data_IF_493059770352
#
_entry.id   IF_493059770352
#
_cell.length_a   1.000
_cell.length_b   1.000
_cell.length_c   1.000
_cell.angle_alpha   90.00
_cell.angle_beta   90.00
_cell.angle_gamma   90.00
#
_symmetry.space_group_name_H-M   'P 1'
#
loop_
_entity.id
_entity.type
_entity.pdbx_description
1 polymer ?
#
# COMPACT_ATOMS: atom_id res chain seq x y z
N UNK A 1 -22.24 -15.45 -46.06
CA UNK A 1 -22.89 -14.38 -44.81
C UNK A 1 -22.14 -14.70 -43.65
N UNK A 2 -22.82 -15.69 -43.39
CA UNK A 2 -22.74 -16.28 -41.40
C UNK A 2 -21.62 -15.95 -41.65
N UNK A 3 -20.18 -16.24 -41.93
CA UNK A 3 -18.54 -15.88 -41.58
C UNK A 3 -18.57 -14.57 -41.14
N UNK A 4 -19.23 -13.36 -41.57
CA UNK A 4 -18.36 -12.84 -41.67
C UNK A 4 -19.15 -11.92 -40.60
N UNK A 5 -20.51 -12.45 -39.61
CA UNK A 5 -21.30 -12.12 -38.60
C UNK A 5 -20.15 -12.70 -37.19
N UNK A 6 -19.55 -13.69 -37.48
CA UNK A 6 -18.88 -14.54 -36.30
C UNK A 6 -17.38 -13.48 -36.13
N UNK A 7 -16.64 -12.90 -37.59
CA UNK A 7 -15.98 -12.33 -37.45
C UNK A 7 -15.99 -10.71 -36.39
N UNK A 8 -17.29 -10.34 -36.71
CA UNK A 8 -17.81 -9.33 -35.77
C UNK A 8 -17.77 -9.20 -34.59
N UNK A 9 -18.38 -10.34 -33.91
CA UNK A 9 -18.75 -10.53 -32.62
C UNK A 9 -17.02 -11.16 -32.08
N UNK A 10 -16.20 -11.25 -32.78
CA UNK A 10 -15.11 -11.81 -31.88
C UNK A 10 -14.09 -10.32 -31.88
N UNK A 11 -14.27 -8.90 -32.93
CA UNK A 11 -13.35 -7.99 -32.66
C UNK A 11 -14.18 -7.28 -31.37
N UNK A 12 -15.57 -7.32 -31.56
CA UNK A 12 -16.08 -6.68 -30.41
C UNK A 12 -15.76 -7.13 -28.67
N UNK A 13 -15.03 -8.40 -28.50
CA UNK A 13 -14.72 -8.92 -27.44
C UNK A 13 -13.70 -8.17 -26.50
N UNK A 14 -12.49 -7.79 -27.57
CA UNK A 14 -11.12 -7.46 -27.75
C UNK A 14 -10.95 -5.71 -27.55
N UNK A 15 -12.26 -5.13 -27.22
CA UNK A 15 -12.14 -3.62 -26.86
C UNK A 15 -12.29 -3.33 -25.41
N UNK A 16 -12.63 -4.12 -24.03
CA UNK A 16 -12.87 -3.76 -23.67
C UNK A 16 -12.07 -4.28 -22.53
N UNK A 17 -10.79 -3.51 -22.32
CA UNK A 17 -9.33 -3.78 -21.43
C UNK A 17 -10.15 -2.42 -20.97
N UNK A 18 -11.10 -2.66 -19.74
CA UNK A 18 -11.33 -1.45 -18.52
C UNK A 18 -9.53 -1.67 -18.11
N UNK A 19 -8.76 -0.28 -18.54
CA UNK A 19 -7.64 0.00 -17.40
C UNK A 19 -8.51 0.75 -16.35
N UNK A 20 -8.79 -0.33 -14.96
CA UNK A 20 -9.25 0.38 -14.05
C UNK A 20 -8.12 1.25 -13.17
N UNK A 21 -7.90 2.30 -13.51
CA UNK A 21 -7.04 3.48 -13.00
C UNK A 21 -7.94 3.15 -11.42
N UNK A 22 -7.06 2.89 -10.61
CA UNK A 22 -7.05 3.30 -9.23
C UNK A 22 -7.27 4.69 -8.84
N UNK A 23 -8.14 5.31 -8.62
CA UNK A 23 -8.36 6.62 -8.20
C UNK A 23 -7.90 6.94 -6.41
N UNK A 24 -7.31 7.84 -6.38
CA UNK A 24 -7.11 8.05 -4.93
C UNK A 24 -8.33 8.69 -4.32
N UNK A 25 -8.99 7.88 -3.12
CA UNK A 25 -10.16 8.05 -2.75
C UNK A 25 -9.81 10.05 -1.85
N UNK A 26 -10.73 10.33 -1.78
CA UNK A 26 -10.64 11.79 -1.15
C UNK A 26 -12.08 12.38 -0.92
N UNK A 27 -12.37 13.20 0.26
CA UNK A 27 -13.58 13.35 1.07
C UNK A 27 -13.93 15.02 0.23
N UNK A 28 -13.51 15.15 -0.35
CA UNK A 28 -13.50 16.65 -1.22
C UNK A 28 -12.78 17.86 -0.60
N UNK A 29 -11.93 17.26 0.56
CA UNK A 29 -10.68 18.52 1.07
C UNK A 29 -10.02 18.40 -0.17
N UNK A 30 -9.00 19.89 -0.28
CA UNK A 30 -8.85 20.22 -1.62
C UNK A 30 -6.93 19.95 -1.24
N UNK A 31 -6.02 19.49 -2.33
CA UNK A 31 -4.56 18.90 -1.56
C UNK A 31 -4.02 20.58 -1.29
N UNK A 32 -4.68 21.02 -1.55
CA UNK A 32 -3.28 22.38 -1.38
C UNK A 32 -4.15 22.48 0.59
N UNK A 33 -5.12 22.31 0.63
CA UNK A 33 -5.90 22.61 2.02
C UNK A 33 -4.57 21.67 3.20
N UNK A 34 -4.14 20.60 2.64
CA UNK A 34 -3.50 19.68 3.42
C UNK A 34 -2.07 20.07 3.24
N UNK A 35 -1.20 20.83 3.42
CA UNK A 35 0.19 21.84 2.97
C UNK A 35 0.79 21.15 4.43
N UNK A 36 0.87 20.76 5.95
CA UNK A 36 1.49 20.63 6.96
C UNK A 36 1.00 19.46 8.06
N UNK A 37 1.28 18.77 7.30
CA UNK A 37 1.54 16.86 7.90
C UNK A 37 2.47 16.42 9.20
N UNK A 38 1.85 15.80 10.21
CA UNK A 38 2.60 15.47 10.98
C UNK A 38 2.67 13.87 10.50
N UNK A 39 3.72 12.89 10.46
CA UNK A 39 4.10 11.69 10.00
C UNK A 39 3.77 11.15 11.61
N UNK A 40 2.41 10.34 11.61
CA UNK A 40 2.65 9.31 12.77
C UNK A 40 3.58 7.61 12.07
N UNK A 41 4.20 7.23 13.32
CA UNK A 41 5.45 6.13 12.84
C UNK A 41 4.32 5.16 12.19
N UNK A 42 4.96 4.91 10.59
CA UNK A 42 4.45 3.83 9.86
C UNK A 42 4.74 2.41 10.61
N UNK A 43 3.36 1.83 10.51
CA UNK A 43 3.93 0.50 10.55
C UNK A 43 4.13 -0.72 9.66
N UNK A 44 4.65 -1.50 9.68
CA UNK A 44 5.29 -2.38 8.80
C UNK A 44 5.04 -4.00 9.55
N UNK A 45 4.70 -4.63 7.89
CA UNK A 45 4.15 -6.05 8.40
C UNK A 45 5.06 -6.61 7.30
N UNK A 46 6.77 -7.45 7.51
CA UNK A 46 7.42 -7.69 6.13
C UNK A 46 7.27 -9.16 6.82
N UNK A 47 6.77 -10.12 5.53
CA UNK A 47 7.46 -11.58 5.84
C UNK A 47 8.37 -12.16 4.84
N UNK A 48 9.14 -13.54 5.55
CA UNK A 48 9.83 -14.05 4.90
C UNK A 48 9.40 -15.24 4.32
N UNK A 49 9.56 -15.41 2.99
CA UNK A 49 9.11 -16.88 3.09
C UNK A 49 10.88 -17.73 2.69
N UNK A 50 10.72 -18.51 3.55
CA UNK A 50 12.31 -19.23 3.71
C UNK A 50 12.28 -20.56 3.06
N UNK A 51 11.21 -21.55 3.20
CA UNK A 51 10.91 -22.51 2.60
C UNK A 51 9.45 -22.58 1.90
N UNK A 52 9.38 -23.63 0.84
CA UNK A 52 7.73 -23.36 0.09
C UNK A 52 7.80 -21.95 -0.50
N UNK A 53 5.76 -21.80 -0.60
CA UNK A 53 5.10 -20.76 -0.42
C UNK A 53 4.73 -20.10 0.64
N UNK A 54 5.43 -20.85 2.00
CA UNK A 54 5.31 -19.88 3.53
C UNK A 54 5.59 -18.78 3.73
N UNK A 55 4.71 -17.91 4.23
CA UNK A 55 5.57 -16.57 4.28
C UNK A 55 4.59 -16.86 6.16
N UNK A 56 6.51 -16.07 6.72
CA UNK A 56 6.10 -16.00 8.05
C UNK A 56 6.31 -14.42 8.46
N UNK A 57 5.79 -14.01 9.19
CA UNK A 57 5.97 -12.60 9.51
C UNK A 57 7.38 -12.66 10.34
N UNK A 58 8.12 -11.52 9.96
CA UNK A 58 9.75 -11.28 10.59
C UNK A 58 10.26 -9.84 10.77
N UNK A 59 10.32 -9.55 12.18
CA UNK A 59 10.61 -8.27 13.24
C UNK A 59 11.77 -7.69 12.26
N UNK A 60 13.04 -7.98 12.23
CA UNK A 60 13.85 -7.14 11.81
C UNK A 60 13.61 -6.73 10.29
N UNK A 61 12.93 -7.64 9.60
CA UNK A 61 12.78 -7.01 8.35
C UNK A 61 11.70 -6.24 8.39
N UNK A 62 10.63 -6.02 9.06
CA UNK A 62 9.64 -5.23 9.10
C UNK A 62 10.04 -3.73 9.85
N UNK A 63 11.29 -3.84 10.46
CA UNK A 63 11.79 -3.11 11.46
C UNK A 63 12.91 -1.92 9.84
N UNK A 64 13.27 -3.27 9.50
CA UNK A 64 13.94 -2.51 8.35
C UNK A 64 12.98 -1.43 6.88
N UNK A 65 12.27 -1.97 6.79
CA UNK A 65 11.01 -1.20 6.35
C UNK A 65 10.34 -0.17 6.69
N UNK A 66 10.08 -0.37 8.12
CA UNK A 66 9.60 0.71 8.80
C UNK A 66 10.52 2.12 9.01
N UNK A 67 11.79 1.75 8.87
CA UNK A 67 12.63 3.11 8.55
C UNK A 67 12.89 3.19 7.13
N UNK A 68 13.19 2.39 6.17
CA UNK A 68 13.29 2.81 4.89
C UNK A 68 11.93 3.79 4.68
N UNK A 69 10.87 3.53 4.84
CA UNK A 69 9.77 4.01 4.74
C UNK A 69 9.33 5.18 4.50
N UNK A 70 9.73 5.65 6.12
CA UNK A 70 9.92 6.68 6.81
C UNK A 70 10.89 7.59 6.33
N UNK A 71 12.41 7.41 5.93
CA UNK A 71 13.28 7.98 4.89
C UNK A 71 12.48 8.50 3.63
N UNK A 72 11.96 7.43 3.06
CA UNK A 72 11.22 8.14 1.74
C UNK A 72 9.98 8.99 2.02
N UNK A 73 9.24 8.58 3.07
CA UNK A 73 8.28 10.04 3.29
C UNK A 73 9.18 11.48 3.44
N UNK A 74 10.43 11.12 4.03
CA UNK A 74 11.17 12.16 4.71
C UNK A 74 11.62 13.11 3.55
N UNK A 75 11.99 12.62 2.25
CA UNK A 75 12.18 13.39 1.67
C UNK A 75 11.75 13.60 0.43
N UNK A 76 10.82 12.73 0.30
CA UNK A 76 9.77 13.29 -1.16
C UNK A 76 7.96 13.01 -1.24
N UNK A 77 7.75 13.49 0.51
CA UNK A 77 6.41 13.23 0.11
C UNK A 77 5.45 14.78 -0.13
N UNK A 78 4.46 14.44 -0.92
CA UNK A 78 3.62 15.78 -0.83
C UNK A 78 2.12 14.74 -0.65
N UNK A 79 1.76 14.79 0.44
CA UNK A 79 1.70 16.71 1.01
C UNK A 79 3.28 16.58 1.83
N UNK A 80 3.83 17.88 2.26
CA UNK A 80 5.00 18.27 3.15
C UNK A 80 4.59 17.71 4.28
N UNK A 81 5.36 16.87 4.91
CA UNK A 81 5.76 15.90 6.13
C UNK A 81 6.30 17.13 6.64
N UNK A 82 6.29 17.81 7.91
CA UNK A 82 6.62 19.08 8.65
C UNK A 82 7.12 18.41 9.97
N UNK A 83 6.88 17.44 10.74
CA UNK A 83 6.50 17.28 11.92
C UNK A 83 7.00 15.48 11.78
N UNK A 84 7.04 14.76 13.50
CA UNK A 84 6.83 13.38 13.24
C UNK A 84 6.49 13.25 14.85
N UNK A 85 5.73 11.95 14.97
CA UNK A 85 5.23 11.69 15.88
C UNK A 85 5.43 10.24 16.11
N UNK A 86 5.76 9.08 17.50
CA UNK A 86 6.25 8.25 17.43
C UNK A 86 5.55 8.29 19.07
N UNK A 87 4.60 7.19 19.25
CA UNK A 87 4.23 6.88 20.70
C UNK A 87 5.10 6.36 21.75
N UNK A 88 5.68 6.81 22.49
CA UNK A 88 6.23 6.14 23.52
C UNK A 88 5.88 4.95 24.32
N UNK A 89 4.39 5.34 24.81
CA UNK A 89 3.55 4.10 25.38
C UNK A 89 3.10 3.04 24.69
N UNK A 90 3.46 2.01 25.28
CA UNK A 90 3.05 0.46 24.29
C UNK A 90 2.02 0.18 24.31
N UNK A 91 0.79 0.65 25.14
CA UNK A 91 -0.69 0.27 25.12
C UNK A 91 -1.07 1.22 24.39
N UNK A 92 -1.15 2.84 24.15
CA UNK A 92 -1.25 3.78 23.31
C UNK A 92 -0.54 3.64 21.95
N UNK A 93 0.84 3.15 22.08
CA UNK A 93 0.99 2.37 20.35
C UNK A 93 0.38 1.36 19.78
N UNK A 94 -0.38 0.42 20.77
CA UNK A 94 -1.09 -0.61 20.01
C UNK A 94 -2.70 -0.41 19.75
N UNK A 95 -3.12 0.51 20.87
CA UNK A 95 -4.75 0.85 20.29
C UNK A 95 -4.06 1.93 18.63
N UNK A 96 -3.13 2.74 18.37
CA UNK A 96 -3.34 3.21 17.48
C UNK A 96 -2.93 2.39 15.98
N UNK A 97 -2.31 1.74 16.52
CA UNK A 97 -1.93 0.74 15.45
C UNK A 97 -3.11 -0.01 14.91
N UNK A 98 -3.83 -0.28 15.79
CA UNK A 98 -5.37 -1.08 15.56
C UNK A 98 -5.80 -0.23 15.13
N UNK A 99 -6.13 1.08 15.50
CA UNK A 99 -6.84 1.94 14.80
C UNK A 99 -7.00 2.46 13.47
N UNK A 100 -5.69 2.39 12.93
CA UNK A 100 -4.83 2.55 11.77
C UNK A 100 -4.98 1.38 10.75
N UNK A 101 -5.48 0.16 10.92
CA UNK A 101 -5.11 -0.84 10.08
C UNK A 101 -6.87 -1.01 10.12
N UNK A 102 -7.37 -0.80 11.47
CA UNK A 102 -9.04 -0.77 10.77
C UNK A 102 -9.87 0.39 10.09
N UNK A 103 -8.83 1.93 10.03
CA UNK A 103 -9.45 2.65 9.31
C UNK A 103 -9.18 2.26 8.15
N UNK A 104 -7.92 2.05 7.64
CA UNK A 104 -7.34 1.50 6.55
C UNK A 104 -7.91 0.51 5.91
N UNK A 105 -8.19 -0.28 6.51
CA UNK A 105 -9.02 -1.69 5.96
C UNK A 105 -10.61 -1.52 5.81
N UNK A 106 -11.30 -0.39 6.30
CA UNK A 106 -12.65 0.41 5.91
C UNK A 106 -12.93 0.64 4.69
N UNK A 107 -11.85 1.58 4.75
CA UNK A 107 -11.66 2.75 3.11
C UNK A 107 -11.20 1.57 1.61
N UNK A 108 -10.58 0.71 2.08
CA UNK A 108 -10.09 -0.21 1.21
C UNK A 108 -11.12 -1.45 0.56
N UNK A 109 -12.09 -1.38 1.65
CA UNK A 109 -13.12 -2.19 1.58
C UNK A 109 -14.16 -1.52 1.34
N UNK A 110 -14.69 -0.02 1.45
CA UNK A 110 -15.68 0.63 0.89
C UNK A 110 -15.16 1.04 -0.12
N UNK A 111 -14.15 1.34 -0.89
CA UNK A 111 -13.93 2.23 -1.77
C UNK A 111 -14.30 3.62 -1.61
N UNK A 112 -14.61 3.99 -0.62
CA UNK A 112 -14.58 5.67 -0.12
C UNK A 112 -13.86 5.57 1.38
N UNK A 113 -13.45 7.13 1.07
CA UNK A 113 -13.59 7.72 2.50
C UNK A 113 -14.42 8.59 3.25
N UNK A 114 -15.57 8.91 3.27
CA UNK A 114 -16.60 9.20 3.80
C UNK A 114 -17.16 8.49 4.81
N UNK A 115 -17.70 9.22 6.21
CA UNK A 115 -17.63 8.99 7.34
C UNK A 115 -16.97 7.71 7.89
N UNK A 116 -15.70 7.64 7.57
CA UNK A 116 -14.55 6.96 7.76
C UNK A 116 -13.96 7.83 9.43
N UNK A 117 -13.97 7.81 10.86
CA UNK A 117 -13.42 8.17 11.66
C UNK A 117 -12.67 7.73 12.14
N UNK A 118 -11.87 8.82 12.81
CA UNK A 118 -10.41 8.77 13.65
C UNK A 118 -10.96 8.43 15.07
N UNK A 119 -9.95 7.58 15.96
CA UNK A 119 -10.17 7.89 17.14
C UNK A 119 -9.68 8.68 18.11
N UNK A 120 -10.18 9.05 19.15
CA UNK A 120 -10.00 10.36 20.04
C UNK A 120 -8.52 10.01 20.43
N UNK A 121 -7.58 8.86 20.35
CA UNK A 121 -6.70 9.14 20.48
C UNK A 121 -5.48 9.60 19.89
N UNK A 122 -5.79 8.92 18.41
CA UNK A 122 -5.12 9.03 17.39
C UNK A 122 -5.43 10.93 17.10
N UNK A 123 -6.81 11.67 17.10
CA UNK A 123 -6.72 12.51 17.05
C UNK A 123 -5.87 13.31 18.11
N UNK A 124 -5.76 13.10 19.23
CA UNK A 124 -5.16 13.91 20.45
C UNK A 124 -3.80 14.11 20.06
N UNK A 125 -3.13 12.73 19.59
CA UNK A 125 -1.62 12.62 19.05
C UNK A 125 -1.37 13.57 18.04
N UNK A 126 -1.96 13.56 16.75
CA UNK A 126 -2.02 14.43 15.55
C UNK A 126 -1.82 15.67 16.51
N UNK A 127 -2.77 16.39 16.89
CA UNK A 127 -3.13 17.71 17.47
C UNK A 127 -1.95 17.84 18.61
N UNK A 128 -1.27 17.17 19.31
CA UNK A 128 -0.36 17.02 20.62
C UNK A 128 0.90 17.74 19.79
N UNK A 129 1.20 17.25 18.25
CA UNK A 129 2.14 18.27 17.52
C UNK A 129 2.23 19.41 16.74
N UNK A 130 0.87 20.07 16.85
CA UNK A 130 0.30 21.48 16.78
C UNK A 130 -0.03 21.04 15.26
N UNK A 131 -0.77 20.46 14.44
CA UNK A 131 -0.48 20.02 13.29
C UNK A 131 -2.24 19.28 13.27
N UNK A 132 -2.74 20.00 12.50
CA UNK A 132 -4.49 19.61 12.22
C UNK A 132 -4.43 18.20 11.45
N UNK A 133 -3.29 18.40 10.31
CA UNK A 133 -3.70 16.81 9.39
C UNK A 133 -2.23 15.53 10.02
N UNK A 134 -2.79 14.69 10.15
CA UNK A 134 -1.72 13.55 10.45
C UNK A 134 -1.78 12.66 9.64
N UNK A 135 -0.57 11.93 9.01
CA UNK A 135 -0.06 10.93 7.97
C UNK A 135 0.18 9.66 8.53
N UNK A 136 -0.41 8.32 8.23
CA UNK A 136 -0.66 7.34 8.76
C UNK A 136 -0.03 6.40 7.15
N UNK A 137 0.95 5.80 7.36
CA UNK A 137 1.05 4.76 6.49
C UNK A 137 1.76 3.20 7.25
N UNK A 138 1.35 2.24 6.00
CA UNK A 138 1.61 0.85 6.57
C UNK A 138 1.40 -0.07 5.05
N UNK A 139 3.07 -0.46 5.74
CA UNK A 139 3.71 -1.35 4.56
C UNK A 139 3.74 -2.76 4.56
N UNK A 140 2.87 -3.39 3.94
CA UNK A 140 3.16 -5.25 4.29
C UNK A 140 3.73 -5.64 2.60
N UNK A 141 3.78 -7.29 3.02
CA UNK A 141 4.88 -7.63 2.13
C UNK A 141 5.58 -8.84 2.16
N UNK A 142 6.16 -9.41 1.45
CA UNK A 142 7.12 -10.42 1.68
C UNK A 142 8.64 -10.29 0.53
N UNK A 143 9.52 -10.59 1.56
CA UNK A 143 10.58 -11.08 0.24
C UNK A 143 10.90 -12.85 0.58
N UNK A 144 12.03 -13.49 -0.32
CA UNK A 144 12.04 -14.84 -0.39
C UNK A 144 13.82 -14.83 0.16
N UNK A 145 13.69 -15.62 0.83
CA UNK A 145 15.33 -16.53 1.66
C UNK A 145 15.89 -16.78 0.47
N UNK A 146 17.25 -16.43 0.31
CA UNK A 146 18.08 -16.77 -0.71
C UNK A 146 18.34 -18.52 -1.25
N UNK A 147 18.13 -18.48 -2.46
CA UNK A 147 18.02 -19.47 -3.47
C UNK A 147 16.39 -20.37 -3.20
N UNK A 148 14.96 -19.79 -1.95
CA UNK A 148 13.71 -20.72 -2.33
C UNK A 148 13.54 -20.38 -3.35
N UNK A 149 13.33 -19.60 -4.34
CA UNK A 149 12.35 -18.68 -5.56
C UNK A 149 12.87 -19.58 -5.88
N UNK A 150 14.38 -19.84 -6.54
CA UNK A 150 14.92 -20.66 -8.37
C UNK A 150 14.28 -22.32 -7.43
N UNK A 151 14.75 -22.52 -6.18
CA UNK A 151 14.12 -24.02 -6.21
C UNK A 151 12.57 -24.37 -6.24
N UNK A 152 11.65 -23.43 -6.05
CA UNK A 152 10.19 -23.12 -6.01
C UNK A 152 9.86 -23.48 -7.51
N UNK A 153 10.33 -22.14 -8.42
CA UNK A 153 10.54 -22.67 -9.72
C UNK A 153 10.60 -23.76 -10.59
N UNK A 154 11.64 -24.35 -9.95
CA UNK A 154 12.29 -25.56 -10.77
C UNK A 154 11.35 -26.71 -10.10
N UNK A 155 10.44 -26.48 -9.25
CA UNK A 155 9.53 -27.96 -8.82
C UNK A 155 8.57 -26.81 -9.64
N UNK A 156 7.65 -26.01 -9.58
CA UNK A 156 7.05 -25.61 -10.90
C UNK A 156 6.92 -26.15 -12.29
N UNK A 157 8.08 -26.35 -12.86
CA UNK A 157 8.47 -26.55 -13.85
C UNK A 157 8.47 -28.52 -14.02
N UNK A 158 9.20 -28.75 -13.07
CA UNK A 158 9.07 -30.46 -12.65
C UNK A 158 7.18 -30.77 -12.69
N UNK A 159 6.33 -29.49 -12.11
CA UNK A 159 4.80 -30.73 -11.89
C UNK A 159 4.16 -30.14 -13.06
N UNK A 160 4.69 -28.80 -14.11
CA UNK A 160 4.24 -28.34 -15.70
C UNK A 160 4.59 -29.44 -16.38
N UNK A 161 5.59 -29.82 -16.37
CA UNK A 161 6.21 -31.46 -17.31
C UNK A 161 5.31 -32.64 -16.70
N UNK A 162 5.49 -32.96 -15.88
CA UNK A 162 4.82 -33.70 -15.17
C UNK A 162 3.24 -34.27 -15.52
N UNK A 163 2.59 -32.57 -15.23
CA UNK A 163 1.34 -32.78 -15.95
C UNK A 163 0.78 -32.39 -17.20
N UNK A 164 1.76 -32.32 -17.81
CA UNK A 164 1.36 -31.82 -19.50
C UNK A 164 0.93 -30.52 -19.89
N UNK A 165 1.59 -29.66 -18.74
CA UNK A 165 1.16 -27.88 -18.65
C UNK A 165 -0.12 -28.12 -18.31
N UNK A 166 -1.01 -29.17 -17.40
CA UNK A 166 -2.36 -28.21 -16.52
C UNK A 166 -1.97 -28.18 -15.36
N UNK A 167 -0.67 -28.18 -15.12
CA UNK A 167 -0.49 -27.65 -13.51
C UNK A 167 0.74 -27.00 -13.53
N UNK A 168 0.70 -25.81 -13.64
CA UNK A 168 1.77 -24.90 -13.53
C UNK A 168 1.62 -23.80 -12.61
N UNK A 169 2.05 -23.34 -11.21
CA UNK A 169 1.83 -22.12 -10.35
C UNK A 169 3.36 -21.72 -10.65
N UNK A 170 3.88 -20.24 -11.07
CA UNK A 170 5.04 -19.92 -11.21
C UNK A 170 4.66 -19.27 -9.78
N UNK A 171 5.47 -19.11 -8.59
CA UNK A 171 6.01 -18.74 -7.64
C UNK A 171 6.04 -17.20 -7.66
N UNK A 172 5.43 -16.37 -7.00
CA UNK A 172 5.84 -15.23 -6.78
C UNK A 172 7.13 -14.49 -6.09
N UNK A 173 8.35 -14.59 -6.75
CA UNK A 173 9.34 -13.72 -6.28
C UNK A 173 8.99 -12.47 -4.82
N UNK A 174 8.78 -12.22 -4.68
CA UNK A 174 8.53 -11.23 -3.66
C UNK A 174 6.94 -10.02 -3.60
N UNK A 175 6.68 -9.11 -3.40
CA UNK A 175 5.28 -8.61 -2.85
C UNK A 175 5.80 -6.92 -1.88
N UNK A 176 5.68 -6.04 -2.84
CA UNK A 176 5.36 -4.29 -1.93
C UNK A 176 4.25 -4.21 -1.95
N UNK A 177 3.42 -3.79 -0.71
CA UNK A 177 1.99 -3.19 -0.86
C UNK A 177 2.27 -2.10 -0.07
N UNK A 178 2.13 -0.47 0.04
CA UNK A 178 1.67 0.54 0.75
C UNK A 178 0.53 0.89 1.02
N UNK A 179 -0.04 1.28 1.81
CA UNK A 179 -1.31 2.08 2.03
C UNK A 179 -0.95 3.08 2.41
N UNK A 180 -1.55 4.35 2.36
CA UNK A 180 -1.43 5.67 3.38
C UNK A 180 -2.68 6.07 3.34
N UNK A 181 -3.12 6.83 4.47
CA UNK A 181 -4.26 7.89 4.75
C UNK A 181 -3.48 9.03 5.38
N UNK A 182 -4.38 10.01 4.96
CA UNK A 182 -4.54 11.29 5.80
C UNK A 182 -5.62 11.98 6.78
N UNK A 183 -5.64 11.92 7.60
CA UNK A 183 -6.50 12.60 8.61
C UNK A 183 -6.55 13.43 8.96
N UNK A 184 -8.01 14.26 9.15
CA UNK A 184 -7.89 15.48 9.67
C UNK A 184 -8.68 15.76 10.98
N UNK A 185 -7.33 15.87 11.99
CA UNK A 185 -7.89 15.05 13.24
C UNK A 185 -8.94 16.54 14.10
N UNK A 186 -9.17 17.70 13.86
CA UNK A 186 -10.07 18.55 13.94
C UNK A 186 -11.51 18.36 13.59
N UNK A 187 -11.84 17.33 12.72
CA UNK A 187 -12.94 16.84 12.24
C UNK A 187 -13.09 15.91 12.46
N UNK A 188 -12.26 15.02 12.93
CA UNK A 188 -11.93 13.20 13.47
C UNK A 188 -12.51 12.38 12.34
N UNK A 189 -11.84 12.53 11.20
CA UNK A 189 -12.04 11.81 10.02
C UNK A 189 -10.85 11.59 8.91
N UNK A 190 -11.14 10.47 8.20
CA UNK A 190 -10.10 10.48 7.22
C UNK A 190 -10.34 10.88 5.94
N UNK A 191 -9.20 11.44 5.67
CA UNK A 191 -9.45 12.96 4.66
C UNK A 191 -8.79 12.40 3.09
N UNK A 192 -8.43 11.48 3.07
CA UNK A 192 -7.73 11.11 1.69
C UNK A 192 -6.89 9.65 2.00
N UNK A 193 -6.97 8.92 0.79
CA UNK A 193 -6.46 7.30 1.16
C UNK A 193 -6.29 7.16 -0.40
N UNK A 194 -5.39 6.63 -0.42
CA UNK A 194 -4.78 5.54 -1.30
C UNK A 194 -3.57 4.24 -1.26
N UNK A 195 -3.23 3.72 -2.06
CA UNK A 195 -2.35 2.55 -1.88
C UNK A 195 -1.52 2.37 -3.23
N UNK A 196 -0.52 1.77 -3.33
CA UNK A 196 -0.11 1.00 -4.08
C UNK A 196 0.44 -0.41 -4.34
N UNK A 197 0.26 -1.35 -5.02
CA UNK A 197 0.68 -2.63 -4.75
C UNK A 197 1.47 -3.44 -5.82
N UNK A 198 2.34 -3.54 -5.54
CA UNK A 198 3.96 -4.14 -6.60
C UNK A 198 4.33 -5.70 -6.56
N UNK A 199 3.41 -6.57 -7.17
CA UNK A 199 3.98 -7.99 -7.34
C UNK A 199 5.31 -7.95 -7.81
N UNK A 200 6.18 -8.42 -7.30
CA UNK A 200 7.80 -8.72 -8.02
C UNK A 200 8.41 -7.83 -7.66
N UNK A 201 7.99 -6.89 -6.83
CA UNK A 201 8.78 -5.86 -6.32
C UNK A 201 9.57 -5.97 -4.84
N UNK A 202 10.58 -6.31 -4.22
CA UNK A 202 11.11 -6.10 -2.87
C UNK A 202 10.31 -4.71 -2.01
N UNK A 203 9.97 -5.20 -1.03
CA UNK A 203 9.42 -4.05 -0.13
C UNK A 203 11.04 -3.79 0.88
N UNK A 204 12.08 -4.04 0.82
CA UNK A 204 13.13 -3.74 1.01
C UNK A 204 14.04 -2.98 0.40
N UNK A 205 13.49 -2.64 -0.73
CA UNK A 205 14.26 -1.87 -1.77
C UNK A 205 13.39 -0.40 -1.91
N UNK A 206 14.58 0.58 -1.78
CA UNK A 206 14.35 1.88 -1.50
C UNK A 206 13.58 2.54 -2.87
N UNK A 207 14.09 2.11 -3.79
CA UNK A 207 13.66 2.99 -5.30
C UNK A 207 12.20 2.32 -5.90
N UNK A 208 11.76 0.97 -5.01
CA UNK A 208 10.38 0.33 -4.92
C UNK A 208 9.34 1.12 -4.13
N UNK A 209 10.02 1.28 -2.74
CA UNK A 209 9.03 2.94 -1.91
C UNK A 209 9.13 4.04 -2.74
N UNK A 210 9.53 4.39 -3.33
CA UNK A 210 9.26 5.71 -3.84
C UNK A 210 8.75 5.65 -5.07
N UNK A 211 8.65 4.59 -5.86
CA UNK A 211 7.86 4.48 -7.12
C UNK A 211 6.24 4.09 -7.00
N UNK A 212 6.33 3.74 -5.55
CA UNK A 212 4.90 3.24 -5.02
C UNK A 212 4.54 4.58 -4.51
N UNK A 213 5.59 5.60 -3.58
CA UNK A 213 4.76 6.80 -3.19
C UNK A 213 4.35 7.75 -4.15
N UNK A 214 5.39 7.84 -5.80
CA UNK A 214 4.72 8.55 -6.57
C UNK A 214 3.55 8.21 -7.24
N UNK A 215 3.14 6.78 -7.16
CA UNK A 215 1.74 6.60 -7.85
C UNK A 215 0.66 6.77 -6.55
N UNK A 216 1.18 6.58 -5.51
CA UNK A 216 -0.03 6.83 -4.60
C UNK A 216 -0.57 8.84 -4.11
N UNK A 217 0.64 9.88 -4.64
CA UNK A 217 0.70 10.74 -4.21
C UNK A 217 0.12 11.60 -5.61
N UNK A 218 0.86 10.90 -6.79
CA UNK A 218 0.98 11.42 -7.83
C UNK A 218 -0.35 12.23 -8.57
N UNK A 219 -1.55 11.83 -8.89
CA UNK A 219 -2.59 12.02 -9.11
C UNK A 219 -3.45 13.22 -8.27
N UNK A 220 -3.59 12.74 -7.02
CA UNK A 220 -4.20 13.62 -6.13
C UNK A 220 -3.47 15.52 -5.99
N UNK A 221 -1.95 15.21 -4.96
CA UNK A 221 -1.32 15.87 -5.08
C UNK A 221 0.01 16.95 -6.42
N UNK A 222 -0.17 16.06 -6.97
CA UNK A 222 0.39 16.55 -7.84
C UNK A 222 -0.31 16.79 -9.77
N UNK A 223 -1.58 17.34 -10.12
CA UNK A 223 -2.76 17.34 -11.08
C UNK A 223 -2.26 17.53 -12.19
N UNK A 224 -0.68 18.39 -12.38
CA UNK A 224 0.02 18.72 -12.94
C UNK A 224 0.79 17.89 -14.00
N UNK A 225 0.85 16.55 -13.71
CA UNK A 225 1.42 15.42 -14.50
C UNK A 225 0.40 14.27 -14.66
N UNK A 226 -0.24 14.79 -15.49
CA UNK A 226 -1.45 13.32 -16.05
C UNK A 226 -0.58 12.34 -16.89
#
# INVERSE_FOLDING_TARGET
MKNSLIISIILLIIGSTSCTSLHSLHSGVSPEEITDVVLIEPLSYISLIEKGNRAQHHDSLSDVSRELLTDVLRMRSRPQITAFQFPEDTLVYKEIEQDIQIMLMIAEHQQNVENIRSSQTLDSLILSSGKRYGMVAVSTGFTRGRGNYGKEVAKGVAVGVLTLGMYSQAPIKNRSDIYIGIIDARESRLVFYNRSQQPEQDPLDHLVLLDQLHDIFGVYFNPSNP
#
